data_IF_761513373339
#
_entry.id   IF_761513373339
#
_cell.length_a   1.000
_cell.length_b   1.000
_cell.length_c   1.000
_cell.angle_alpha   90.00
_cell.angle_beta   90.00
_cell.angle_gamma   90.00
#
_symmetry.space_group_name_H-M   'P 1'
#
loop_
_entity.id
_entity.type
_entity.pdbx_description
1 polymer ?
#
# COMPACT_ATOMS: atom_id res chain seq x y z
N UNK A 1 -2.00 -2.41 -20.06
CA UNK A 1 -2.55 -4.11 -19.00
C UNK A 1 -1.10 -4.24 -18.95
N UNK A 2 -0.95 -3.90 -17.50
CA UNK A 2 0.12 -4.55 -16.61
C UNK A 2 -0.28 -5.83 -16.02
N UNK A 3 0.70 -7.30 -16.41
CA UNK A 3 0.45 -8.43 -15.82
C UNK A 3 1.16 -8.19 -14.70
N UNK A 4 0.07 -9.08 -13.95
CA UNK A 4 0.36 -9.44 -12.35
C UNK A 4 1.61 -9.80 -12.53
N UNK A 5 2.63 -9.69 -11.45
CA UNK A 5 3.71 -10.84 -10.68
C UNK A 5 2.66 -12.43 -10.53
N UNK A 6 3.60 -13.45 -11.24
CA UNK A 6 3.23 -14.85 -11.14
C UNK A 6 3.06 -15.02 -9.12
N UNK A 7 1.75 -15.11 -9.14
CA UNK A 7 1.40 -15.71 -7.44
C UNK A 7 0.81 -14.28 -7.16
N UNK A 8 0.18 -13.30 -7.97
CA UNK A 8 -0.61 -12.34 -7.72
C UNK A 8 -1.91 -12.36 -8.33
N UNK A 9 -2.01 -13.09 -9.08
CA UNK A 9 -3.29 -13.64 -10.66
C UNK A 9 -4.45 -13.00 -9.46
N UNK A 10 -4.83 -13.69 -8.76
CA UNK A 10 -6.31 -13.91 -8.00
C UNK A 10 -6.03 -12.92 -6.79
N UNK A 11 -4.95 -11.72 -7.05
CA UNK A 11 -5.21 -10.58 -5.79
C UNK A 11 -5.75 -9.40 -6.71
N UNK A 12 -5.78 -9.34 -7.86
CA UNK A 12 -6.16 -7.65 -8.62
C UNK A 12 -7.46 -8.11 -8.30
N UNK A 13 -7.96 -6.80 -8.22
CA UNK A 13 -7.10 -5.34 -8.32
C UNK A 13 -6.57 -4.96 -7.01
N UNK A 14 -5.10 -4.52 -7.15
CA UNK A 14 -4.24 -3.72 -5.84
C UNK A 14 -3.54 -3.01 -6.65
N UNK A 15 -2.43 -2.31 -5.50
CA UNK A 15 -1.68 -1.44 -5.61
C UNK A 15 -0.58 -1.90 -4.73
N UNK A 16 0.60 -1.92 -5.38
CA UNK A 16 1.77 -1.31 -4.28
C UNK A 16 1.84 0.30 -4.36
N UNK A 17 1.78 0.14 -3.06
CA UNK A 17 2.03 1.93 -2.49
C UNK A 17 3.05 2.24 -1.13
N UNK A 18 3.65 3.15 -1.50
CA UNK A 18 4.64 3.97 -0.60
C UNK A 18 3.37 4.86 0.11
N UNK A 19 3.74 4.76 1.91
CA UNK A 19 3.40 5.27 2.90
C UNK A 19 4.22 5.85 3.60
N UNK A 20 3.93 7.28 4.21
CA UNK A 20 4.54 8.14 5.17
C UNK A 20 4.15 7.53 6.76
N UNK A 21 4.76 7.10 7.60
CA UNK A 21 4.47 7.04 9.12
C UNK A 21 3.93 7.96 9.58
N UNK A 22 2.85 8.24 10.33
CA UNK A 22 2.44 9.37 11.16
C UNK A 22 3.45 9.69 12.32
N UNK A 23 3.73 8.79 12.59
CA UNK A 23 4.91 8.61 14.62
C UNK A 23 6.30 8.71 13.97
N UNK A 24 6.83 9.65 13.32
CA UNK A 24 8.26 9.84 12.77
C UNK A 24 8.63 11.51 14.08
N UNK A 25 9.66 11.40 14.51
CA UNK A 25 9.97 12.47 15.01
C UNK A 25 10.49 13.34 14.28
N UNK A 26 10.15 14.67 14.60
CA UNK A 26 10.82 16.14 13.92
C UNK A 26 12.29 15.91 13.60
N UNK A 27 12.89 15.34 14.30
CA UNK A 27 13.96 14.76 14.13
C UNK A 27 14.96 14.13 13.52
N UNK A 28 13.80 12.89 12.86
CA UNK A 28 14.20 11.95 12.00
C UNK A 28 13.40 11.85 10.90
N UNK A 29 14.11 11.32 9.67
CA UNK A 29 13.45 11.32 8.32
C UNK A 29 12.05 10.66 8.19
N UNK A 30 11.10 11.03 7.51
CA UNK A 30 10.15 10.25 7.30
C UNK A 30 10.25 8.59 7.17
N UNK A 31 9.95 7.99 8.46
CA UNK A 31 9.98 6.79 7.50
C UNK A 31 8.97 6.80 6.83
N UNK A 32 9.48 5.66 5.38
CA UNK A 32 8.48 5.64 4.09
C UNK A 32 8.40 3.71 4.48
N UNK A 33 7.62 3.10 4.04
CA UNK A 33 7.52 1.71 3.79
C UNK A 33 6.11 1.89 2.84
N UNK A 34 6.71 0.13 1.73
CA UNK A 34 5.89 0.01 0.65
C UNK A 34 4.76 -1.02 1.71
N UNK A 35 3.77 -0.66 0.74
CA UNK A 35 2.97 -2.87 1.10
C UNK A 35 1.75 -2.43 0.20
N UNK A 36 0.69 -4.09 0.28
CA UNK A 36 -0.52 -4.17 -0.60
C UNK A 36 -1.34 -3.52 -0.21
N UNK A 37 -2.11 -2.83 -0.75
CA UNK A 37 -3.63 -2.46 -1.03
C UNK A 37 -4.39 -3.14 -1.94
N UNK A 38 -5.96 -3.79 -1.29
CA UNK A 38 -6.52 -4.40 -2.11
C UNK A 38 -7.22 -3.54 -2.96
N UNK A 39 -8.04 -3.69 -3.98
CA UNK A 39 -9.33 -3.53 -4.46
C UNK A 39 -9.03 -1.37 -4.78
N UNK A 40 -7.83 -1.71 -5.84
CA UNK A 40 -7.51 -0.57 -6.09
C UNK A 40 -7.18 -0.94 -7.92
N UNK A 41 -7.95 -0.33 -8.34
CA UNK A 41 -8.18 -0.68 -10.28
C UNK A 41 -7.65 0.62 -10.66
N UNK A 42 -7.30 1.69 -10.73
CA UNK A 42 -6.60 3.06 -11.17
C UNK A 42 -6.21 3.67 -10.74
N UNK A 43 -5.29 4.55 -10.63
CA UNK A 43 -5.01 5.75 -10.20
C UNK A 43 -5.90 6.58 -9.19
N UNK A 44 -6.95 7.28 -9.91
CA UNK A 44 -7.72 7.71 -9.44
C UNK A 44 -8.02 6.97 -8.32
N UNK A 45 -8.48 5.96 -8.01
CA UNK A 45 -9.21 4.93 -6.35
C UNK A 45 -8.20 4.96 -5.31
N UNK A 46 -7.13 5.66 -5.40
CA UNK A 46 -6.05 6.20 -4.71
C UNK A 46 -5.21 7.63 -5.30
N UNK A 47 -5.52 8.78 -4.72
CA UNK A 47 -4.74 9.88 -5.12
C UNK A 47 -4.18 9.99 -3.73
N UNK A 48 -2.79 10.72 -3.94
CA UNK A 48 -2.15 10.98 -3.13
C UNK A 48 -2.62 11.97 -1.64
N UNK A 49 -1.89 11.41 -0.86
CA UNK A 49 -2.73 11.35 0.82
C UNK A 49 -3.82 11.17 1.22
N UNK A 50 -4.08 9.89 0.67
CA UNK A 50 -5.10 8.70 1.11
C UNK A 50 -4.27 8.17 2.15
N UNK A 51 -5.55 8.39 3.63
CA UNK A 51 -4.99 7.89 4.65
C UNK A 51 -5.13 6.35 4.73
N UNK A 52 -4.43 5.49 5.05
CA UNK A 52 -4.15 4.05 5.31
C UNK A 52 -3.57 3.62 6.49
N UNK A 53 -3.89 2.32 6.92
CA UNK A 53 -3.45 1.95 8.13
C UNK A 53 -2.80 0.08 7.68
N UNK A 54 -1.68 0.50 8.93
CA UNK A 54 -1.21 -1.38 8.56
C UNK A 54 -2.25 -1.90 9.61
N UNK A 55 -2.53 -2.98 9.24
CA UNK A 55 -3.22 -4.24 9.62
C UNK A 55 -2.62 -5.70 9.91
N UNK A 56 -1.62 -5.87 9.33
CA UNK A 56 -0.87 -6.83 9.32
C UNK A 56 0.24 -7.17 8.02
N UNK A 57 0.81 -8.65 8.03
CA UNK A 57 1.63 -8.97 6.99
C UNK A 57 1.67 -10.12 6.89
N UNK A 58 1.15 -10.81 5.53
CA UNK A 58 1.37 -12.13 5.02
C UNK A 58 2.16 -12.21 3.96
N UNK A 59 2.08 -13.51 3.11
CA UNK A 59 3.14 -14.10 1.99
C UNK A 59 3.28 -12.61 0.56
N UNK A 60 2.02 -11.78 1.08
CA UNK A 60 2.16 -10.15 0.42
C UNK A 60 2.68 -9.08 0.18
N UNK A 61 3.53 -9.22 1.71
CA UNK A 61 4.40 -7.98 2.23
C UNK A 61 3.39 -7.57 3.32
N UNK A 62 3.71 -6.41 3.89
CA UNK A 62 3.14 -5.24 4.47
C UNK A 62 0.75 -5.42 4.39
N UNK A 63 0.37 -5.34 5.12
CA UNK A 63 -0.98 -5.45 4.36
C UNK A 63 -1.28 -4.22 4.99
N UNK A 64 -2.30 -3.28 4.03
CA UNK A 64 -2.95 -1.89 3.95
C UNK A 64 -4.33 -2.51 4.42
N UNK A 65 -5.18 -1.11 4.85
CA UNK A 65 -6.76 -1.05 4.45
C UNK A 65 -6.83 0.44 4.50
N UNK A 66 -7.49 1.21 3.81
CA UNK A 66 -7.95 2.60 3.75
C UNK A 66 -8.55 2.76 5.20
N UNK A 67 -8.56 4.28 5.36
CA UNK A 67 -9.43 4.49 6.69
C UNK A 67 -10.47 5.21 6.14
#
# INVERSE_FOLDING_TARGET
MTIPPAGFEDLVPYAWIVMELYDTSEFINPIRISGFLPDIQKPEDLPIGTAVKVIGFDNRGILLEKQ
#
